data_IF_562936398300
#
_entry.id   IF_562936398300
#
_cell.length_a   1.000
_cell.length_b   1.000
_cell.length_c   1.000
_cell.angle_alpha   90.00
_cell.angle_beta   90.00
_cell.angle_gamma   90.00
#
_symmetry.space_group_name_H-M   'P 1'
#
loop_
_entity.id
_entity.type
_entity.pdbx_description
1 polymer ?
#
# COMPACT_ATOMS: atom_id res chain seq x y z
N UNK A 1 -3.90 -2.66 -27.70
CA UNK A 1 -3.26 -1.09 -28.39
C UNK A 1 -3.25 -0.12 -27.16
N UNK A 2 -2.32 -0.81 -25.43
CA UNK A 2 -1.83 0.17 -24.89
C UNK A 2 -0.54 -0.13 -24.41
N UNK A 3 0.43 0.82 -25.13
CA UNK A 3 1.43 1.35 -24.90
C UNK A 3 2.23 1.01 -23.83
N UNK A 4 3.53 0.59 -24.56
CA UNK A 4 4.78 0.10 -23.40
C UNK A 4 5.02 0.68 -21.85
N UNK A 5 5.06 0.44 -21.04
CA UNK A 5 5.63 0.87 -20.05
C UNK A 5 7.23 0.74 -19.93
N UNK A 6 7.83 0.98 -21.47
CA UNK A 6 9.49 0.93 -20.97
C UNK A 6 9.89 1.99 -20.05
N UNK A 7 9.93 1.47 -19.05
CA UNK A 7 10.78 2.12 -17.67
C UNK A 7 11.97 2.69 -17.59
N UNK A 8 12.90 3.56 -18.52
CA UNK A 8 14.06 4.02 -18.79
C UNK A 8 14.44 3.86 -17.36
N UNK A 9 15.48 2.54 -16.68
CA UNK A 9 15.80 2.53 -15.57
C UNK A 9 16.86 3.33 -15.14
N UNK A 10 16.70 4.82 -14.83
CA UNK A 10 17.66 5.53 -14.47
C UNK A 10 17.04 7.07 -14.23
N UNK A 11 15.78 6.99 -13.64
CA UNK A 11 15.06 8.43 -13.40
C UNK A 11 14.08 8.16 -11.86
N UNK A 12 15.25 9.16 -11.05
CA UNK A 12 15.03 9.32 -9.67
C UNK A 12 13.41 9.03 -9.31
N UNK A 13 13.07 8.14 -8.04
CA UNK A 13 11.68 8.37 -8.25
C UNK A 13 11.08 9.55 -7.10
N UNK A 14 9.82 9.63 -7.77
CA UNK A 14 9.37 11.25 -7.62
C UNK A 14 8.24 10.96 -6.23
N UNK A 15 8.04 12.30 -5.87
CA UNK A 15 7.32 12.29 -4.80
C UNK A 15 5.80 11.59 -5.20
N UNK A 16 5.16 11.99 -6.46
CA UNK A 16 3.80 11.55 -6.95
C UNK A 16 3.97 9.90 -7.15
N UNK A 17 5.00 9.54 -7.87
CA UNK A 17 4.68 8.00 -7.96
C UNK A 17 4.70 7.07 -6.44
N UNK A 18 6.04 7.54 -5.88
CA UNK A 18 5.64 7.07 -4.14
C UNK A 18 4.30 7.04 -3.96
N UNK A 19 3.82 8.16 -3.40
CA UNK A 19 2.66 8.38 -3.14
C UNK A 19 1.26 7.21 -4.35
N UNK A 20 1.31 7.21 -5.16
CA UNK A 20 0.87 6.31 -6.25
C UNK A 20 0.84 5.32 -6.17
N UNK A 21 1.97 4.44 -5.68
CA UNK A 21 2.52 3.41 -5.68
C UNK A 21 2.21 2.87 -3.99
N UNK A 22 2.22 3.36 -2.79
CA UNK A 22 1.44 3.24 -1.92
C UNK A 22 0.14 3.26 -1.81
N UNK A 23 -0.76 4.01 -2.64
CA UNK A 23 -2.36 4.47 -2.87
C UNK A 23 -2.93 2.86 -3.88
N UNK A 24 -1.51 2.38 -4.44
CA UNK A 24 -1.82 0.74 -5.07
C UNK A 24 -2.06 0.03 -3.95
N UNK A 25 -0.72 -0.23 -3.48
CA UNK A 25 -0.53 -1.25 -2.26
C UNK A 25 -1.69 -1.27 -1.50
N UNK A 26 -2.32 -0.21 -0.76
CA UNK A 26 -3.42 0.42 0.52
C UNK A 26 -4.79 -0.96 -0.26
N UNK A 27 -5.45 -0.99 -2.03
CA UNK A 27 -5.85 -1.32 -2.63
C UNK A 27 -5.89 -2.75 -2.69
N UNK A 28 -3.95 -3.10 -2.72
CA UNK A 28 -4.05 -4.39 -2.47
C UNK A 28 -4.46 -4.93 -1.24
N UNK A 29 -4.11 -4.42 -0.13
CA UNK A 29 -4.17 -4.65 1.46
C UNK A 29 -5.89 -5.09 1.78
N UNK A 30 -6.63 -4.15 1.27
CA UNK A 30 -8.25 -4.29 1.23
C UNK A 30 -8.59 -5.77 0.60
N UNK A 31 -7.56 -5.94 -0.45
CA UNK A 31 -8.02 -7.42 -0.98
C UNK A 31 -7.90 -8.56 -0.35
N UNK A 32 -6.45 -8.46 0.49
CA UNK A 32 -5.81 -9.64 1.36
C UNK A 32 -7.31 -9.50 2.59
N UNK A 33 -7.71 -10.93 2.92
CA UNK A 33 -8.52 -10.74 4.08
C UNK A 33 -6.97 -11.35 5.08
N UNK A 34 -7.09 -10.95 6.18
CA UNK A 34 -6.62 -11.37 7.03
C UNK A 34 -6.64 -13.29 7.09
N UNK A 35 -5.54 -13.83 6.91
CA UNK A 35 -5.80 -15.47 6.73
C UNK A 35 -6.39 -15.83 8.13
N UNK A 36 -5.84 -15.31 9.33
CA UNK A 36 -6.00 -15.89 10.64
C UNK A 36 -6.96 -15.27 11.57
N UNK A 37 -7.69 -13.68 11.03
CA UNK A 37 -8.80 -13.71 11.15
C UNK A 37 -10.32 -14.14 10.63
N UNK A 38 -10.14 -14.74 9.00
CA UNK A 38 -11.09 -15.55 8.54
C UNK A 38 -11.00 -16.65 9.05
N UNK A 39 -10.61 -17.23 9.73
CA UNK A 39 -10.00 -18.45 9.96
C UNK A 39 -10.82 -18.22 11.99
N UNK A 40 -10.51 -17.83 11.98
CA UNK A 40 -11.11 -17.15 13.99
C UNK A 40 -12.70 -17.10 13.90
N UNK A 41 -13.29 -16.37 12.54
CA UNK A 41 -14.46 -16.23 12.10
C UNK A 41 -15.30 -17.57 12.30
N UNK A 42 -14.58 -18.53 12.31
CA UNK A 42 -15.41 -19.98 12.14
C UNK A 42 -15.27 -20.59 13.19
N UNK A 43 -16.50 -20.41 13.64
CA UNK A 43 -16.73 -21.22 14.74
C UNK A 43 -16.95 -22.87 14.48
N UNK A 44 -16.37 -23.01 15.21
CA UNK A 44 -15.71 -25.08 14.90
C UNK A 44 -16.83 -25.22 16.09
N UNK A 45 -17.05 -26.65 15.66
CA UNK A 45 -17.34 -27.70 16.06
C UNK A 45 -18.72 -28.23 16.45
N UNK A 46 -20.38 -27.16 16.61
CA UNK A 46 -21.59 -27.52 16.26
C UNK A 46 -22.15 -27.81 14.64
N UNK A 47 -21.96 -28.02 13.84
CA UNK A 47 -22.62 -27.44 12.69
C UNK A 47 -24.44 -27.62 12.88
N UNK A 48 -24.73 -28.14 13.35
CA UNK A 48 -26.11 -28.43 13.17
C UNK A 48 -27.25 -27.21 13.34
N UNK A 49 -26.81 -26.62 13.88
CA UNK A 49 -27.49 -25.43 14.77
C UNK A 49 -27.06 -23.95 13.43
N UNK A 50 -26.24 -23.94 12.95
CA UNK A 50 -26.09 -22.87 12.12
C UNK A 50 -26.43 -22.89 10.75
N UNK A 51 -27.57 -22.58 10.54
CA UNK A 51 -28.07 -22.23 9.37
C UNK A 51 -26.95 -21.78 8.18
N UNK A 52 -26.45 -22.72 7.07
CA UNK A 52 -25.38 -22.32 6.46
C UNK A 52 -25.66 -21.59 5.52
N UNK A 53 -25.00 -20.17 5.88
CA UNK A 53 -25.76 -19.22 4.69
C UNK A 53 -24.05 -19.24 3.78
N UNK A 54 -23.25 -20.19 4.13
CA UNK A 54 -21.87 -20.28 3.42
C UNK A 54 -21.95 -21.64 2.18
N UNK A 55 -23.57 -21.88 2.07
CA UNK A 55 -24.08 -23.21 0.89
C UNK A 55 -25.52 -23.00 0.42
N UNK A 56 -26.22 -21.85 0.64
CA UNK A 56 -27.24 -21.08 0.37
C UNK A 56 -27.45 -20.95 -1.36
N UNK A 57 -27.73 -21.84 -2.17
CA UNK A 57 -28.64 -21.06 -3.56
C UNK A 57 -28.71 -20.00 -3.42
N UNK A 58 -28.18 -19.28 -4.44
CA UNK A 58 -28.40 -18.13 -5.62
C UNK A 58 -30.00 -16.97 -4.67
N UNK A 59 -30.04 -16.69 -3.95
CA UNK A 59 -30.95 -15.61 -3.36
C UNK A 59 -30.95 -14.45 -3.34
N UNK A 60 -29.62 -14.18 -3.73
CA UNK A 60 -29.04 -12.54 -4.28
C UNK A 60 -28.79 -12.27 -5.30
N UNK A 61 -29.83 -11.72 -6.50
CA UNK A 61 -29.13 -11.15 -7.93
C UNK A 61 -27.99 -10.00 -7.98
N UNK A 62 -27.95 -9.43 -6.64
CA UNK A 62 -27.67 -8.21 -6.23
C UNK A 62 -26.12 -8.70 -5.33
N UNK A 63 -25.87 -9.64 -5.63
CA UNK A 63 -24.81 -10.16 -4.61
C UNK A 63 -23.27 -9.59 -5.09
N UNK A 64 -22.62 -8.45 -4.78
CA UNK A 64 -21.62 -8.40 -5.55
C UNK A 64 -20.57 -9.37 -5.25
N UNK A 65 -19.85 -9.72 -6.70
CA UNK A 65 -18.66 -11.00 -6.75
C UNK A 65 -17.54 -10.30 -5.86
N UNK A 66 -17.41 -11.29 -4.98
CA UNK A 66 -15.93 -11.14 -4.24
C UNK A 66 -15.18 -10.30 -4.84
N UNK A 67 -13.98 -9.31 -4.99
CA UNK A 67 -12.99 -9.12 -5.67
C UNK A 67 -11.70 -10.12 -6.09
N UNK A 68 -11.35 -10.46 -7.21
CA UNK A 68 -10.47 -11.30 -7.85
C UNK A 68 -9.29 -11.40 -6.69
N UNK A 69 -9.00 -12.97 -6.52
CA UNK A 69 -7.38 -12.88 -5.42
C UNK A 69 -5.87 -12.15 -6.34
N UNK A 70 -5.65 -11.69 -5.29
CA UNK A 70 -4.19 -11.05 -5.51
C UNK A 70 -3.50 -12.09 -6.43
N UNK A 71 -2.84 -11.62 -7.75
CA UNK A 71 -1.59 -11.99 -8.84
C UNK A 71 -0.28 -11.65 -8.30
N UNK A 72 0.52 -12.99 -8.15
CA UNK A 72 1.57 -12.88 -7.37
C UNK A 72 2.61 -11.60 -7.77
N UNK A 73 2.57 -10.83 -8.80
CA UNK A 73 3.15 -9.88 -9.30
C UNK A 73 2.41 -8.68 -8.44
N UNK A 74 1.49 -8.68 -8.48
CA UNK A 74 0.18 -7.51 -7.34
C UNK A 74 1.06 -7.87 -5.81
N UNK A 75 0.93 -9.39 -5.34
CA UNK A 75 1.63 -9.32 -3.91
C UNK A 75 3.20 -8.85 -3.53
N UNK A 76 3.87 -8.76 -4.76
CA UNK A 76 4.70 -8.26 -4.82
C UNK A 76 5.14 -7.15 -4.92
N UNK A 77 4.44 -6.08 -5.95
CA UNK A 77 4.36 -4.65 -5.50
C UNK A 77 3.81 -4.13 -4.48
N UNK A 78 2.76 -5.05 -3.72
CA UNK A 78 2.29 -4.87 -2.50
C UNK A 78 3.30 -5.17 -1.29
N UNK A 79 4.27 -5.66 -1.48
CA UNK A 79 5.65 -6.47 -0.46
C UNK A 79 6.18 -5.31 -0.61
N UNK A 80 6.87 -5.15 -2.09
CA UNK A 80 7.77 -3.70 -2.45
C UNK A 80 7.42 -2.42 -1.93
N UNK A 81 6.12 -1.74 -1.80
CA UNK A 81 5.46 -0.98 -1.31
C UNK A 81 5.58 -0.59 -0.13
N UNK A 82 5.45 -1.81 1.06
CA UNK A 82 5.01 -1.82 1.69
C UNK A 82 6.92 -1.67 2.56
N UNK A 83 7.49 -2.43 2.05
CA UNK A 83 9.30 -2.39 2.92
C UNK A 83 9.78 -0.95 2.65
N UNK A 84 8.97 -0.45 1.70
CA UNK A 84 9.52 1.74 1.46
C UNK A 84 9.29 2.35 2.45
N UNK A 85 7.76 1.39 3.39
CA UNK A 85 7.46 2.67 4.85
C UNK A 85 8.64 2.32 5.37
N UNK A 86 9.21 1.43 5.51
CA UNK A 86 10.56 0.97 6.72
C UNK A 86 11.87 1.75 6.18
N UNK A 87 11.90 2.90 4.90
CA UNK A 87 12.50 4.17 4.48
C UNK A 87 12.20 5.30 5.14
N UNK A 88 11.00 5.54 5.79
CA UNK A 88 10.15 6.67 6.08
C UNK A 88 10.42 6.64 8.15
N UNK A 89 11.24 8.00 8.42
CA UNK A 89 11.09 8.15 10.00
C UNK A 89 10.08 7.22 10.65
N UNK A 90 10.45 6.42 11.54
CA UNK A 90 9.16 5.20 12.32
C UNK A 90 7.92 6.33 13.14
N UNK A 91 8.44 6.88 13.44
CA UNK A 91 6.79 8.24 13.86
C UNK A 91 6.08 9.08 13.02
N UNK A 92 6.53 8.42 12.00
CA UNK A 92 5.74 9.38 10.79
C UNK A 92 5.19 8.16 9.79
N UNK A 93 5.46 6.91 9.83
CA UNK A 93 4.96 5.56 9.26
C UNK A 93 3.95 5.37 9.20
N UNK A 94 3.24 5.40 10.33
CA UNK A 94 1.36 5.74 10.87
C UNK A 94 0.99 6.84 10.13
N UNK A 95 1.31 7.81 9.94
CA UNK A 95 0.92 8.84 9.53
C UNK A 95 0.98 8.77 7.36
N UNK A 96 1.86 8.09 7.25
CA UNK A 96 1.69 8.06 5.95
C UNK A 96 0.67 6.83 5.28
N UNK A 97 0.66 5.62 6.23
CA UNK A 97 -0.35 4.80 5.71
C UNK A 97 -1.54 4.74 6.20
N UNK A 98 -1.83 5.99 6.95
CA UNK A 98 -2.96 6.74 7.35
C UNK A 98 -3.61 7.68 6.08
N UNK A 99 -2.55 8.44 5.49
CA UNK A 99 -2.88 9.08 4.54
C UNK A 99 -2.96 8.47 3.17
N UNK A 100 -2.21 7.58 2.71
CA UNK A 100 -2.66 6.81 1.68
C UNK A 100 -4.17 5.44 1.81
N UNK A 101 -3.98 5.88 3.16
CA UNK A 101 -5.58 5.22 3.08
C UNK A 101 -6.57 5.81 3.02
N UNK A 102 -6.54 7.51 3.26
CA UNK A 102 -7.39 8.01 3.32
C UNK A 102 -7.68 8.58 1.41
N UNK A 103 -6.48 8.31 0.35
CA UNK A 103 -6.52 8.70 -0.86
C UNK A 103 -6.67 7.53 -1.33
N UNK A 104 -6.32 6.30 -1.15
CA UNK A 104 -7.18 4.54 -1.76
C UNK A 104 -8.73 4.97 -1.58
N UNK A 105 -9.24 5.68 -0.21
CA UNK A 105 -10.76 5.57 -0.55
C UNK A 105 -10.87 6.47 -1.73
N UNK A 106 -10.52 7.39 -2.61
CA UNK A 106 -10.80 8.15 -3.18
C UNK A 106 -10.84 9.75 -2.74
N UNK A 107 -10.58 9.92 -2.03
CA UNK A 107 -10.27 11.40 -1.24
C UNK A 107 -9.33 12.45 -2.36
N UNK A 108 -10.17 13.50 -2.50
CA UNK A 108 -8.88 14.30 -3.46
C UNK A 108 -7.71 14.73 -2.80
N UNK A 109 -8.01 14.62 -1.30
CA UNK A 109 -7.08 15.17 -0.47
C UNK A 109 -7.01 14.98 0.35
N UNK A 110 -5.70 14.33 1.27
CA UNK A 110 -5.86 13.80 2.54
C UNK A 110 -6.63 14.62 3.48
N UNK A 111 -7.13 14.26 4.42
CA UNK A 111 -7.94 15.07 5.73
C UNK A 111 -7.25 15.32 6.65
N UNK A 112 -6.38 15.92 6.75
CA UNK A 112 -5.13 16.48 7.88
C UNK A 112 -6.03 16.45 9.17
N UNK A 113 -7.35 17.07 9.30
CA UNK A 113 -7.82 17.37 10.54
C UNK A 113 -8.47 16.04 11.17
N UNK A 114 -9.13 15.16 10.41
CA UNK A 114 -9.32 13.74 11.16
C UNK A 114 -8.09 12.84 11.48
N UNK A 115 -7.06 13.11 10.87
CA UNK A 115 -5.90 12.22 10.82
C UNK A 115 -5.24 12.72 12.51
N UNK A 116 -5.70 14.02 13.00
CA UNK A 116 -5.08 14.14 14.20
C UNK A 116 -5.30 12.82 15.68
N UNK A 117 -6.68 12.83 15.89
CA UNK A 117 -6.73 12.19 16.70
C UNK A 117 -6.27 10.52 16.90
N UNK A 118 -5.98 10.37 15.23
CA UNK A 118 -5.66 8.78 15.11
C UNK A 118 -4.76 9.30 15.11
N UNK A 119 -3.64 10.16 15.12
CA UNK A 119 -2.08 10.34 15.68
C UNK A 119 -2.19 10.44 17.11
N UNK A 120 -3.20 10.78 17.73
CA UNK A 120 -3.01 11.26 19.47
C UNK A 120 -2.76 12.55 19.57
N UNK A 121 -2.84 13.36 18.72
CA UNK A 121 -2.77 14.88 18.57
C UNK A 121 -3.86 15.23 18.39
N UNK A 122 -3.81 16.78 19.65
CA UNK A 122 -5.45 17.50 19.41
C UNK A 122 -5.24 18.93 18.68
N UNK A 123 -3.88 19.17 17.83
CA UNK A 123 -4.16 20.09 17.25
C UNK A 123 -2.75 20.53 16.33
N UNK A 124 -2.63 20.93 15.03
CA UNK A 124 -1.58 20.97 14.21
C UNK A 124 -1.39 20.03 13.14
N UNK A 125 -2.79 20.35 12.18
CA UNK A 125 -3.25 19.56 11.35
C UNK A 125 -1.91 19.99 10.17
N UNK A 126 -1.07 21.34 9.99
CA UNK A 126 0.09 21.85 8.78
C UNK A 126 0.86 20.90 9.46
N UNK A 127 1.02 20.64 10.69
CA UNK A 127 2.42 20.60 11.06
C UNK A 127 2.26 18.62 10.58
N UNK A 128 1.50 17.97 11.02
CA UNK A 128 0.73 16.58 9.80
C UNK A 128 1.30 16.95 8.18
N UNK A 129 0.45 17.74 7.50
CA UNK A 129 1.19 17.90 6.23
C UNK A 129 2.58 17.88 6.24
N UNK A 130 3.36 18.47 6.60
CA UNK A 130 4.36 18.70 6.63
C UNK A 130 5.35 17.47 6.82
N UNK A 131 5.21 16.94 7.82
CA UNK A 131 5.80 15.74 8.25
C UNK A 131 5.65 14.60 6.88
N UNK A 132 4.11 14.86 6.31
CA UNK A 132 4.06 13.67 5.60
C UNK A 132 5.14 14.05 4.44
N UNK A 133 4.96 15.03 3.89
CA UNK A 133 5.62 15.50 2.70
C UNK A 133 7.31 15.22 3.01
N UNK A 134 7.80 15.23 4.40
CA UNK A 134 9.11 14.76 4.50
C UNK A 134 9.77 13.52 4.98
N UNK A 135 8.08 12.97 5.24
CA UNK A 135 8.21 11.58 4.74
C UNK A 135 8.53 10.71 3.21
N UNK A 136 7.63 11.24 2.61
CA UNK A 136 7.52 10.38 1.01
C UNK A 136 9.32 11.34 0.82
N UNK A 137 9.28 12.19 1.04
CA UNK A 137 10.74 13.14 0.32
C UNK A 137 11.82 12.44 0.75
N UNK A 138 11.76 11.61 2.28
CA UNK A 138 13.17 10.93 2.78
C UNK A 138 12.78 9.39 1.83
N UNK A 139 11.53 8.87 1.62
CA UNK A 139 11.42 7.48 0.84
C UNK A 139 11.99 7.76 -0.69
N UNK A 140 11.71 8.80 -1.56
CA UNK A 140 12.26 9.37 -2.41
C UNK A 140 13.79 9.56 -2.63
N UNK A 141 14.51 9.74 -1.72
CA UNK A 141 15.93 10.09 -1.88
C UNK A 141 16.52 8.59 -1.23
N UNK A 142 16.14 8.20 -0.72
CA UNK A 142 17.00 6.49 -0.54
C UNK A 142 16.46 5.77 -1.61
N UNK A 143 15.44 5.81 -2.39
CA UNK A 143 15.03 4.95 -3.57
C UNK A 143 16.14 4.74 -4.39
N UNK A 144 15.88 6.42 -4.97
CA UNK A 144 17.38 7.55 -5.27
C UNK A 144 18.68 6.87 -5.79
N UNK A 145 18.82 7.33 -4.36
CA UNK A 145 20.23 6.66 -3.85
C UNK A 145 20.47 5.27 -3.81
N UNK A 146 19.42 4.21 -3.89
CA UNK A 146 19.70 3.24 -4.27
C UNK A 146 20.36 2.14 -5.14
N UNK A 147 19.37 3.45 -6.55
CA UNK A 147 19.20 3.27 -7.81
C UNK A 147 20.48 3.64 -8.54
N UNK A 148 21.22 4.26 -7.77
CA UNK A 148 22.30 5.12 -8.43
C UNK A 148 23.37 3.71 -8.24
N UNK A 149 23.51 3.68 -6.61
CA UNK A 149 24.60 2.78 -6.34
C UNK A 149 24.61 1.39 -7.52
N UNK A 150 23.26 0.67 -7.67
CA UNK A 150 23.04 -0.39 -8.09
C UNK A 150 23.37 0.00 -9.83
N UNK A 151 23.47 1.11 -10.45
CA UNK A 151 24.04 1.14 -11.96
C UNK A 151 25.28 1.62 -11.67
N UNK A 152 26.07 2.24 -10.84
CA UNK A 152 27.22 2.39 -10.63
C UNK A 152 28.30 1.00 -10.56
N UNK A 153 27.79 -0.14 -10.06
CA UNK A 153 28.25 -1.30 -9.55
C UNK A 153 28.22 -2.31 -10.96
N UNK A 154 27.03 -1.60 -11.61
CA UNK A 154 27.07 -2.58 -13.23
C UNK A 154 27.96 -1.93 -14.25
N UNK A 155 27.95 -0.64 -14.17
CA UNK A 155 29.12 -0.14 -15.12
C UNK A 155 30.69 -0.92 -14.56
N UNK A 156 30.72 -1.11 -13.43
CA UNK A 156 32.02 -1.67 -13.08
C UNK A 156 32.63 -2.89 -13.98
N UNK A 157 31.46 -3.82 -13.46
CA UNK A 157 31.28 -5.09 -14.14
C UNK A 157 32.17 -5.14 -15.42
N UNK A 158 30.95 -4.11 -16.33
CA UNK A 158 30.81 -4.43 -18.04
C UNK A 158 32.76 -3.52 -18.45
N UNK A 159 33.22 -3.48 -17.25
CA UNK A 159 34.87 -2.70 -17.55
C UNK A 159 35.58 -3.73 -17.47
N UNK A 160 35.75 -4.63 -16.83
CA UNK A 160 36.63 -6.05 -16.43
C UNK A 160 36.40 -7.01 -17.49
N UNK A 161 35.96 -7.00 -18.52
CA UNK A 161 35.54 -8.31 -19.45
C UNK A 161 36.19 -7.55 -20.90
#
# INVERSE_FOLDING_TARGET
MTCGDVRRDSEAWTFGEVEARLVEAMGFWWRTPDREAAWLHIRAFWPEFCRHNHFGDYADDEAVPRPMPLTRAQVARRDQATEWLLLAPERDRRLVILAARALARGERQVPWRALLPQMGLRMGADGLRMRYSRAITAICRQLSHGAQRRNAGQDQQFAVS
#
